data_IF_296216621738
#
_entry.id   IF_296216621738
#
_cell.length_a   1.000
_cell.length_b   1.000
_cell.length_c   1.000
_cell.angle_alpha   90.00
_cell.angle_beta   90.00
_cell.angle_gamma   90.00
#
_symmetry.space_group_name_H-M   'P 1'
#
loop_
_entity.id
_entity.type
_entity.pdbx_description
1 polymer ?
#
# COMPACT_ATOMS: atom_id res chain seq x y z
N UNK A 1 50.55 26.44 -24.13
CA UNK A 1 51.88 26.47 -25.16
C UNK A 1 53.13 26.06 -24.72
N UNK A 2 54.09 25.10 -23.87
CA UNK A 2 55.29 25.02 -24.22
C UNK A 2 55.72 23.64 -24.88
N UNK A 3 56.14 23.91 -26.39
CA UNK A 3 56.82 23.45 -26.88
C UNK A 3 59.04 23.43 -26.25
N UNK A 4 59.06 21.84 -26.43
CA UNK A 4 60.06 22.12 -27.08
C UNK A 4 60.54 20.86 -27.53
N UNK A 5 60.89 20.59 -28.65
CA UNK A 5 61.71 20.04 -29.37
C UNK A 5 63.27 20.24 -29.28
N UNK A 6 64.01 18.97 -29.32
CA UNK A 6 64.90 18.94 -30.27
C UNK A 6 65.66 17.28 -29.95
N UNK A 7 65.52 16.94 -31.43
CA UNK A 7 66.39 15.51 -31.92
C UNK A 7 67.88 16.12 -31.75
N UNK A 8 68.61 14.24 -31.28
CA UNK A 8 69.97 13.81 -31.96
C UNK A 8 69.74 12.09 -31.96
N UNK A 9 70.17 11.46 -32.65
CA UNK A 9 70.56 10.64 -33.21
C UNK A 9 71.80 9.49 -32.09
N UNK A 10 71.78 8.24 -32.19
CA UNK A 10 73.51 7.67 -32.08
C UNK A 10 72.53 5.80 -32.40
N UNK A 11 73.24 5.59 -33.04
CA UNK A 11 73.39 4.31 -33.79
C UNK A 11 73.89 3.09 -32.69
N UNK A 12 73.21 2.27 -33.06
CA UNK A 12 73.39 0.28 -32.70
C UNK A 12 74.64 -0.27 -31.82
N UNK A 13 74.16 -0.73 -31.04
CA UNK A 13 74.79 -2.31 -30.33
C UNK A 13 73.87 -3.02 -30.41
N UNK A 14 73.73 -4.14 -31.01
CA UNK A 14 73.33 -5.62 -31.16
C UNK A 14 73.68 -6.73 -29.62
N UNK A 15 72.85 -6.41 -28.99
CA UNK A 15 72.83 -7.77 -27.87
C UNK A 15 71.16 -8.73 -28.23
N UNK A 16 70.71 -9.91 -28.67
CA UNK A 16 70.03 -10.62 -29.32
C UNK A 16 69.18 -10.93 -27.43
N UNK A 17 68.50 -10.28 -27.14
CA UNK A 17 67.35 -10.52 -26.23
C UNK A 17 66.59 -12.26 -26.27
N UNK A 18 66.69 -13.16 -25.28
CA UNK A 18 66.20 -14.29 -25.81
C UNK A 18 64.68 -14.56 -25.87
N UNK A 19 64.55 -15.48 -26.65
CA UNK A 19 63.34 -15.53 -27.56
C UNK A 19 62.29 -16.08 -26.52
N UNK A 20 61.56 -15.82 -25.86
CA UNK A 20 60.23 -16.60 -25.67
C UNK A 20 59.93 -17.09 -26.28
N UNK A 21 60.30 -18.41 -26.67
CA UNK A 21 59.29 -19.64 -27.46
C UNK A 21 58.01 -19.22 -26.96
N UNK A 22 57.08 -19.61 -28.19
CA UNK A 22 56.15 -20.05 -27.72
C UNK A 22 54.45 -19.94 -27.28
N UNK A 23 53.88 -18.45 -27.67
CA UNK A 23 52.73 -17.40 -27.31
C UNK A 23 52.25 -17.40 -28.33
N UNK A 24 51.28 -18.18 -29.08
CA UNK A 24 50.12 -17.75 -29.91
C UNK A 24 49.62 -16.66 -29.39
N UNK A 25 49.80 -15.83 -30.29
CA UNK A 25 48.99 -14.69 -30.02
C UNK A 25 47.48 -14.94 -30.57
N UNK A 26 46.37 -15.88 -29.73
CA UNK A 26 45.28 -15.89 -30.22
C UNK A 26 44.40 -14.56 -29.77
N UNK A 27 44.36 -13.81 -31.28
CA UNK A 27 43.46 -12.65 -31.93
C UNK A 27 42.25 -13.20 -31.51
N UNK A 28 42.11 -12.72 -29.99
CA UNK A 28 39.92 -12.91 -29.98
C UNK A 28 39.52 -12.86 -31.30
N UNK A 29 38.51 -13.70 -31.75
CA UNK A 29 37.76 -14.20 -32.08
C UNK A 29 36.39 -12.75 -31.60
N UNK A 30 36.18 -11.99 -32.51
CA UNK A 30 35.41 -10.86 -32.34
C UNK A 30 33.96 -11.75 -31.99
N UNK A 31 33.72 -12.02 -31.05
CA UNK A 31 31.82 -12.20 -30.98
C UNK A 31 31.49 -11.26 -31.74
N UNK A 32 31.08 -12.07 -33.40
CA UNK A 32 30.14 -10.88 -33.35
C UNK A 32 28.56 -11.99 -33.16
N UNK A 33 27.72 -11.15 -32.28
CA UNK A 33 26.85 -11.13 -31.80
C UNK A 33 26.22 -11.49 -33.25
N UNK A 34 25.42 -12.78 -33.01
CA UNK A 34 24.43 -13.54 -34.26
C UNK A 34 23.53 -12.41 -34.69
N UNK A 35 23.17 -12.35 -35.72
CA UNK A 35 21.59 -11.30 -35.95
C UNK A 35 20.36 -11.40 -35.22
N UNK A 36 20.06 -10.57 -34.61
CA UNK A 36 18.93 -10.92 -33.94
C UNK A 36 17.65 -11.86 -35.16
N UNK A 37 16.82 -12.53 -34.73
CA UNK A 37 16.11 -13.24 -35.60
C UNK A 37 14.61 -13.40 -35.10
N UNK A 38 13.68 -12.41 -34.27
CA UNK A 38 12.54 -12.81 -33.54
C UNK A 38 11.63 -12.74 -34.23
N UNK A 39 11.84 -13.15 -35.75
CA UNK A 39 10.98 -12.99 -36.93
C UNK A 39 10.09 -15.34 -36.63
N UNK A 40 11.59 -15.51 -37.11
CA UNK A 40 11.78 -17.32 -37.08
C UNK A 40 11.39 -17.87 -35.88
N UNK A 41 11.88 -16.97 -34.76
CA UNK A 41 11.42 -17.69 -33.25
C UNK A 41 10.07 -17.37 -33.21
N UNK A 42 9.26 -16.39 -33.26
CA UNK A 42 8.14 -16.32 -33.16
C UNK A 42 7.31 -17.43 -34.09
N UNK A 43 7.53 -17.71 -35.72
CA UNK A 43 6.87 -18.45 -36.02
C UNK A 43 6.98 -19.94 -35.86
N UNK A 44 8.12 -20.73 -35.56
CA UNK A 44 8.42 -21.76 -34.36
C UNK A 44 7.67 -21.50 -33.45
N UNK A 45 7.54 -20.94 -32.54
CA UNK A 45 6.31 -20.57 -31.18
C UNK A 45 4.62 -21.18 -31.75
N UNK A 46 4.32 -20.21 -33.03
CA UNK A 46 2.86 -20.14 -33.36
C UNK A 46 3.02 -21.67 -33.97
N UNK A 47 3.90 -22.13 -34.92
CA UNK A 47 3.60 -23.70 -35.68
C UNK A 47 3.38 -24.53 -34.33
N UNK A 48 4.51 -24.29 -33.29
CA UNK A 48 3.81 -25.56 -31.89
C UNK A 48 2.80 -24.99 -31.34
N UNK A 49 2.21 -24.12 -31.40
CA UNK A 49 0.58 -23.92 -30.78
C UNK A 49 -0.60 -24.57 -32.18
N UNK A 50 -0.23 -23.92 -33.54
CA UNK A 50 -1.16 -24.87 -34.45
C UNK A 50 -0.89 -26.13 -34.30
N UNK A 51 0.39 -26.61 -34.45
CA UNK A 51 0.89 -28.60 -34.20
C UNK A 51 0.05 -29.45 -33.47
N UNK A 52 -0.58 -28.59 -32.22
CA UNK A 52 -0.65 -29.04 -31.17
C UNK A 52 -2.27 -28.58 -30.77
N UNK A 53 -3.04 -28.10 -32.13
CA UNK A 53 -4.72 -27.21 -31.69
C UNK A 53 -4.95 -26.37 -30.72
N UNK A 54 -3.99 -25.88 -30.18
CA UNK A 54 -3.89 -24.85 -28.76
C UNK A 54 -3.97 -25.84 -27.59
N UNK A 55 -3.49 -26.86 -27.47
CA UNK A 55 -3.43 -27.88 -26.35
C UNK A 55 -2.54 -27.40 -25.47
N UNK A 56 -2.66 -26.44 -24.14
CA UNK A 56 -1.68 -25.84 -23.80
C UNK A 56 -0.56 -27.03 -23.06
N UNK A 57 -1.38 -28.35 -22.46
CA UNK A 57 -0.17 -29.05 -22.04
C UNK A 57 0.47 -29.54 -22.97
N UNK A 58 0.23 -30.32 -24.28
CA UNK A 58 1.06 -30.44 -25.41
C UNK A 58 1.57 -29.41 -25.75
N UNK A 59 1.97 -28.24 -26.29
CA UNK A 59 2.33 -26.86 -26.45
C UNK A 59 3.54 -26.77 -25.32
N UNK A 60 2.82 -26.86 -24.30
CA UNK A 60 3.94 -26.97 -22.71
C UNK A 60 5.16 -28.03 -23.19
N UNK A 61 4.93 -28.80 -23.26
CA UNK A 61 5.49 -29.95 -23.50
C UNK A 61 6.74 -30.01 -25.27
N UNK A 62 6.45 -29.73 -25.95
CA UNK A 62 6.86 -28.81 -27.22
C UNK A 62 7.70 -27.70 -26.58
N UNK A 63 7.25 -27.08 -26.17
CA UNK A 63 8.03 -26.08 -25.56
C UNK A 63 9.35 -26.07 -25.02
N UNK A 64 9.19 -27.36 -24.14
CA UNK A 64 9.79 -27.93 -22.80
C UNK A 64 10.95 -28.46 -23.72
N UNK A 65 10.97 -29.40 -24.89
CA UNK A 65 11.96 -30.01 -25.89
C UNK A 65 12.53 -29.56 -27.32
N UNK A 66 11.97 -28.43 -27.25
CA UNK A 66 12.25 -27.69 -28.25
C UNK A 66 13.83 -26.70 -27.74
N UNK A 67 14.83 -26.54 -28.86
CA UNK A 67 16.11 -25.94 -28.91
C UNK A 67 15.96 -24.01 -29.11
N UNK A 68 14.32 -23.47 -28.80
CA UNK A 68 14.51 -22.64 -29.05
C UNK A 68 15.00 -21.26 -27.93
N UNK A 69 15.80 -20.25 -28.55
CA UNK A 69 16.55 -19.61 -27.30
C UNK A 69 15.66 -18.78 -26.75
N UNK A 70 14.88 -18.86 -25.73
CA UNK A 70 14.10 -18.31 -24.98
C UNK A 70 15.14 -17.45 -23.94
N UNK A 71 16.30 -17.48 -23.43
CA UNK A 71 16.96 -16.32 -23.30
C UNK A 71 17.01 -15.07 -24.16
N UNK A 72 17.08 -15.23 -25.06
CA UNK A 72 17.03 -14.03 -26.14
C UNK A 72 16.02 -13.38 -26.67
N UNK A 73 14.86 -14.21 -26.78
CA UNK A 73 13.60 -14.14 -27.54
C UNK A 73 12.53 -14.50 -26.31
N UNK A 74 12.49 -14.24 -25.10
CA UNK A 74 11.73 -14.10 -24.06
C UNK A 74 10.71 -13.23 -24.04
N UNK A 75 10.78 -11.97 -24.52
CA UNK A 75 9.42 -11.06 -24.35
C UNK A 75 9.32 -11.14 -25.94
N UNK A 76 9.14 -11.79 -27.15
CA UNK A 76 8.93 -12.11 -27.65
C UNK A 76 8.06 -13.65 -27.96
N UNK A 77 8.24 -14.32 -27.10
CA UNK A 77 7.73 -15.84 -26.28
C UNK A 77 6.19 -14.77 -25.95
N UNK A 78 6.35 -14.19 -24.85
CA UNK A 78 5.17 -13.87 -24.22
C UNK A 78 4.13 -12.73 -25.44
N UNK A 79 4.51 -12.20 -25.65
CA UNK A 79 4.01 -11.87 -27.09
C UNK A 79 3.12 -12.71 -27.96
N UNK A 80 3.78 -13.77 -28.68
CA UNK A 80 3.43 -15.02 -29.21
C UNK A 80 1.92 -15.35 -28.07
N UNK A 81 2.51 -15.73 -26.98
CA UNK A 81 1.06 -15.90 -25.95
C UNK A 81 0.27 -15.02 -25.47
N UNK A 82 0.49 -13.47 -25.56
CA UNK A 82 -0.96 -12.75 -25.83
C UNK A 82 -1.73 -12.85 -26.60
N UNK A 83 -0.73 -12.38 -27.63
CA UNK A 83 -2.02 -11.94 -29.32
C UNK A 83 -1.46 -12.90 -30.26
N UNK A 84 -0.98 -14.17 -29.75
CA UNK A 84 -1.15 -15.26 -31.16
C UNK A 84 0.03 -15.25 -32.38
N UNK A 85 0.93 -14.00 -32.03
CA UNK A 85 2.00 -14.23 -33.11
C UNK A 85 2.61 -12.46 -32.84
N UNK A 86 3.61 -12.42 -33.67
CA UNK A 86 3.91 -10.94 -32.88
C UNK A 86 3.20 -9.70 -33.00
N UNK A 87 3.82 -8.42 -32.44
CA UNK A 87 3.37 -7.17 -32.77
C UNK A 87 4.34 -6.49 -33.10
N UNK A 88 4.10 -5.38 -33.57
CA UNK A 88 5.16 -4.53 -34.66
C UNK A 88 5.63 -3.46 -32.74
N UNK A 89 6.55 -3.29 -33.10
CA UNK A 89 7.55 -2.18 -32.23
C UNK A 89 6.76 -0.74 -31.40
N UNK A 90 6.30 -1.00 -30.31
CA UNK A 90 5.52 -0.02 -29.46
C UNK A 90 3.92 -0.09 -29.96
N UNK A 91 3.75 -1.18 -30.83
CA UNK A 91 1.88 -1.10 -31.23
C UNK A 91 1.56 -2.54 -30.46
N UNK A 92 0.03 -2.76 -30.47
CA UNK A 92 -0.37 -4.07 -30.58
C UNK A 92 -0.72 -4.60 -32.07
N UNK A 93 -0.17 -4.11 -33.18
CA UNK A 93 -0.50 -4.23 -34.24
C UNK A 93 0.25 -5.39 -34.62
N UNK A 94 -0.75 -6.44 -35.48
CA UNK A 94 0.21 -7.64 -36.00
C UNK A 94 1.20 -6.84 -36.85
N UNK A 95 2.62 -7.70 -36.77
CA UNK A 95 3.41 -7.55 -37.52
C UNK A 95 3.48 -8.68 -38.58
N UNK A 96 4.51 -8.54 -39.95
CA UNK A 96 4.13 -9.96 -40.63
C UNK A 96 4.55 -11.12 -40.15
N UNK A 97 3.73 -11.69 -40.37
CA UNK A 97 3.78 -13.35 -40.06
C UNK A 97 2.90 -14.61 -40.22
N UNK A 98 2.53 -15.36 -39.38
CA UNK A 98 1.06 -16.55 -39.56
C UNK A 98 0.96 -15.73 -37.37
N UNK A 99 -0.51 -16.26 -37.68
CA UNK A 99 -0.78 -15.96 -35.90
C UNK A 99 -1.52 -17.59 -35.62
N UNK A 100 -1.35 -17.66 -34.13
CA UNK A 100 -2.26 -18.66 -33.65
C UNK A 100 -3.34 -18.21 -33.27
N UNK A 101 -4.64 -18.85 -33.00
CA UNK A 101 -6.30 -18.57 -33.00
C UNK A 101 -6.22 -18.54 -31.31
N UNK A 102 -5.26 -19.03 -30.51
CA UNK A 102 -5.16 -20.16 -29.05
C UNK A 102 -4.76 -18.76 -28.21
N UNK A 103 -4.51 -17.71 -28.50
CA UNK A 103 -4.38 -16.23 -27.57
C UNK A 103 -4.98 -15.86 -26.57
N UNK A 104 -4.22 -15.35 -25.24
CA UNK A 104 -5.06 -14.54 -24.31
C UNK A 104 -6.23 -13.52 -24.90
N UNK A 105 -5.80 -13.03 -25.82
CA UNK A 105 -6.70 -11.93 -26.26
C UNK A 105 -7.31 -12.36 -27.64
N UNK A 106 -7.43 -13.99 -28.01
CA UNK A 106 -8.73 -14.41 -28.83
C UNK A 106 -9.75 -15.39 -27.78
N UNK A 107 -9.16 -15.31 -26.64
CA UNK A 107 -10.22 -16.37 -25.77
C UNK A 107 -11.23 -15.14 -25.16
N UNK A 108 -12.34 -15.85 -24.60
CA UNK A 108 -13.49 -15.30 -24.16
C UNK A 108 -13.01 -14.21 -23.21
N UNK A 109 -13.96 -13.60 -22.94
CA UNK A 109 -13.71 -12.60 -21.43
C UNK A 109 -14.21 -12.74 -20.67
N UNK A 110 -14.14 -13.94 -19.90
CA UNK A 110 -14.13 -14.90 -18.97
C UNK A 110 -12.74 -15.69 -18.24
N UNK A 111 -13.19 -15.51 -16.80
CA UNK A 111 -12.30 -16.43 -16.11
C UNK A 111 -11.70 -17.45 -16.26
N UNK A 112 -12.91 -18.74 -16.44
CA UNK A 112 -12.37 -20.45 -17.07
C UNK A 112 -12.08 -20.29 -18.23
N UNK A 113 -11.97 -19.28 -19.57
CA UNK A 113 -11.33 -19.53 -20.79
C UNK A 113 -10.06 -18.63 -20.45
N UNK A 114 -9.35 -17.96 -19.75
CA UNK A 114 -8.22 -17.57 -19.26
C UNK A 114 -7.52 -18.16 -18.44
N UNK A 115 -8.38 -18.91 -17.10
CA UNK A 115 -7.40 -19.03 -16.55
C UNK A 115 -6.35 -20.67 -16.91
N UNK A 116 -7.07 -21.39 -17.76
CA UNK A 116 -5.55 -22.45 -18.76
C UNK A 116 -4.40 -21.88 -19.02
N UNK A 117 -4.71 -20.42 -19.35
CA UNK A 117 -3.01 -19.87 -20.14
C UNK A 117 -2.16 -19.17 -18.70
N UNK A 118 -2.99 -19.11 -17.83
CA UNK A 118 -2.27 -18.49 -16.44
C UNK A 118 -1.62 -19.94 -16.21
N UNK A 119 -2.03 -20.52 -15.94
CA UNK A 119 -1.75 -22.22 -15.29
C UNK A 119 -0.28 -22.67 -16.35
N UNK A 120 -0.74 -22.48 -17.82
CA UNK A 120 0.53 -23.00 -18.85
C UNK A 120 1.26 -21.97 -18.50
N UNK A 121 1.27 -20.81 -18.60
CA UNK A 121 2.84 -19.65 -17.83
C UNK A 121 3.25 -20.06 -16.67
N UNK A 122 2.41 -20.63 -15.52
CA UNK A 122 2.95 -21.22 -14.29
C UNK A 122 4.01 -22.04 -14.46
N UNK A 123 3.69 -23.14 -15.66
CA UNK A 123 4.69 -24.37 -15.97
C UNK A 123 5.47 -23.78 -16.11
N UNK A 124 5.35 -23.14 -17.39
CA UNK A 124 6.77 -22.51 -18.05
C UNK A 124 7.59 -21.94 -17.14
N UNK A 125 7.10 -21.02 -16.64
CA UNK A 125 7.91 -20.31 -15.71
C UNK A 125 8.53 -20.83 -14.51
N UNK A 126 8.10 -22.31 -14.44
CA UNK A 126 8.50 -23.01 -12.62
C UNK A 126 10.11 -23.96 -13.71
N UNK A 127 9.78 -24.59 -15.11
CA UNK A 127 10.95 -24.58 -15.81
C UNK A 127 12.14 -23.82 -16.03
N UNK A 128 11.41 -22.60 -16.58
CA UNK A 128 12.47 -21.47 -16.72
C UNK A 128 12.32 -20.96 -16.26
N UNK A 129 12.40 -19.94 -15.03
CA UNK A 129 12.14 -18.95 -14.02
C UNK A 129 12.48 -18.20 -14.23
N UNK A 130 14.32 -17.95 -15.33
CA UNK A 130 14.26 -16.30 -15.95
C UNK A 130 13.64 -15.60 -16.60
N UNK A 131 12.59 -16.37 -17.19
CA UNK A 131 11.49 -15.89 -18.00
C UNK A 131 10.71 -14.89 -17.24
N UNK A 132 10.49 -15.20 -16.33
CA UNK A 132 9.82 -13.96 -15.37
C UNK A 132 9.75 -12.27 -15.46
N UNK A 133 11.42 -12.12 -15.88
CA UNK A 133 11.22 -11.24 -16.14
C UNK A 133 10.64 -10.31 -17.38
N UNK A 134 10.90 -11.68 -18.64
CA UNK A 134 10.46 -10.75 -19.91
C UNK A 134 8.91 -11.02 -20.13
N UNK A 135 8.02 -11.77 -18.40
CA UNK A 135 6.69 -11.85 -19.08
C UNK A 135 6.34 -10.60 -18.12
N UNK A 136 6.91 -9.98 -17.10
CA UNK A 136 7.40 -8.88 -16.37
C UNK A 136 7.16 -7.23 -17.65
N UNK A 137 8.11 -7.36 -18.21
CA UNK A 137 8.14 -6.60 -19.36
C UNK A 137 7.03 -6.49 -20.38
N UNK A 138 6.77 -8.05 -21.25
CA UNK A 138 5.53 -7.96 -21.67
C UNK A 138 4.42 -7.33 -20.87
N UNK A 139 3.94 -7.80 -19.66
CA UNK A 139 3.00 -7.06 -18.87
C UNK A 139 2.64 -5.41 -18.90
N UNK A 140 4.05 -5.00 -18.57
CA UNK A 140 4.11 -3.15 -18.26
C UNK A 140 4.18 -2.72 -19.05
N UNK A 141 4.71 -3.64 -20.60
CA UNK A 141 3.90 -3.01 -22.09
C UNK A 141 2.32 -2.66 -22.46
N UNK A 142 1.82 -3.97 -22.00
CA UNK A 142 0.22 -4.06 -21.93
C UNK A 142 -0.83 -3.09 -21.65
N UNK A 143 0.01 -3.04 -20.30
CA UNK A 143 -0.46 -2.21 -19.30
C UNK A 143 -0.47 -0.60 -19.85
N UNK A 144 0.75 -0.56 -19.90
CA UNK A 144 0.98 1.27 -20.32
C UNK A 144 0.47 1.51 -22.10
N UNK A 145 -0.20 0.36 -22.65
CA UNK A 145 -0.84 0.53 -23.77
C UNK A 145 -2.39 0.33 -23.79
N UNK A 146 -3.38 -0.15 -22.58
CA UNK A 146 -4.56 0.02 -22.18
C UNK A 146 -5.37 0.71 -23.48
N UNK A 147 -5.36 2.36 -23.72
CA UNK A 147 -5.67 2.85 -25.11
C UNK A 147 -5.30 2.06 -26.37
N UNK A 148 -4.69 1.05 -27.03
CA UNK A 148 -4.95 0.28 -28.06
C UNK A 148 -5.76 -0.52 -28.06
N UNK A 149 -5.99 -1.40 -27.09
CA UNK A 149 -6.87 -2.71 -26.71
C UNK A 149 -8.54 -1.94 -27.03
N UNK A 150 -9.60 -2.65 -27.31
CA UNK A 150 -10.85 -2.75 -27.28
C UNK A 150 -11.23 -3.09 -25.95
N UNK A 151 -12.73 -2.53 -25.52
CA UNK A 151 -13.06 -2.78 -24.29
C UNK A 151 -13.25 -4.47 -23.47
N UNK A 152 -13.47 -4.99 -24.70
CA UNK A 152 -13.43 -6.52 -24.51
C UNK A 152 -11.99 -7.47 -23.89
N UNK A 153 -11.08 -6.77 -25.18
CA UNK A 153 -9.67 -6.96 -24.95
C UNK A 153 -8.89 -6.35 -23.43
N UNK A 154 -9.10 -5.42 -23.27
CA UNK A 154 -8.60 -4.49 -21.78
C UNK A 154 -9.74 -5.54 -20.53
N UNK A 155 -10.68 -6.05 -20.36
CA UNK A 155 -11.24 -7.04 -19.73
C UNK A 155 -10.42 -8.28 -19.14
N UNK A 156 -9.96 -8.96 -21.12
CA UNK A 156 -9.08 -10.15 -21.00
C UNK A 156 -8.23 -9.76 -20.10
N UNK A 157 -7.36 -8.49 -20.44
CA UNK A 157 -6.14 -8.21 -19.47
C UNK A 157 -6.03 -8.01 -18.07
N UNK A 158 -7.41 -7.79 -17.82
CA UNK A 158 -7.87 -7.19 -15.95
C UNK A 158 -7.80 -9.04 -15.87
N UNK A 159 -8.63 -9.61 -16.21
CA UNK A 159 -9.06 -11.48 -15.64
C UNK A 159 -7.47 -11.51 -15.31
N UNK A 160 -6.57 -11.64 -16.42
CA UNK A 160 -5.74 -12.52 -16.99
C UNK A 160 -4.53 -11.74 -15.44
N UNK A 161 -4.68 -10.47 -15.47
CA UNK A 161 -4.01 -10.06 -13.99
C UNK A 161 -4.17 -10.14 -12.98
N UNK A 162 -5.42 -10.27 -12.86
CA UNK A 162 -6.36 -11.10 -11.68
C UNK A 162 -6.28 -12.39 -11.28
N UNK A 163 -6.02 -13.53 -12.31
CA UNK A 163 -6.06 -14.73 -11.77
C UNK A 163 -4.19 -14.60 -11.91
N UNK A 164 -3.28 -14.28 -12.72
CA UNK A 164 -2.16 -14.21 -12.14
C UNK A 164 -1.30 -14.09 -10.55
N UNK A 165 -2.53 -12.98 -10.06
CA UNK A 165 -1.68 -12.64 -8.41
C UNK A 165 -2.63 -13.75 -7.57
N UNK A 166 -3.73 -13.79 -7.99
CA UNK A 166 -4.60 -14.86 -7.18
C UNK A 166 -3.50 -16.55 -7.17
N UNK A 167 -3.29 -16.31 -8.29
CA UNK A 167 -2.30 -17.86 -8.44
C UNK A 167 -0.61 -18.30 -8.36
N UNK A 168 -0.46 -16.64 -7.55
CA UNK A 168 0.51 -16.33 -7.19
C UNK A 168 1.61 -16.58 -8.20
N UNK A 169 1.69 -16.31 -9.10
CA UNK A 169 2.38 -16.34 -10.72
C UNK A 169 4.09 -16.07 -10.69
N UNK A 170 4.61 -17.00 -10.19
CA UNK A 170 5.93 -17.32 -9.81
C UNK A 170 6.67 -15.80 -9.36
N UNK A 171 6.25 -15.09 -8.46
CA UNK A 171 6.44 -14.28 -7.74
C UNK A 171 6.40 -13.13 -8.53
N UNK A 172 5.84 -12.47 -9.63
CA UNK A 172 5.52 -11.50 -10.48
C UNK A 172 5.34 -9.99 -9.49
N UNK A 173 6.01 -9.68 -9.97
CA UNK A 173 6.39 -8.10 -8.32
C UNK A 173 5.27 -7.00 -8.70
N UNK A 174 4.22 -7.11 -7.91
CA UNK A 174 2.40 -6.50 -8.24
C UNK A 174 3.48 -4.77 -8.56
N UNK A 175 4.45 -4.34 -7.76
CA UNK A 175 4.77 -2.63 -8.61
C UNK A 175 4.70 -2.79 -9.99
N UNK A 176 5.64 -3.34 -10.20
CA UNK A 176 6.17 -3.56 -11.86
C UNK A 176 4.82 -3.30 -12.88
N UNK A 177 3.61 -4.17 -12.09
CA UNK A 177 2.62 -4.71 -12.74
C UNK A 177 1.14 -3.56 -12.60
N UNK A 178 1.52 -2.90 -11.38
CA UNK A 178 0.74 -1.82 -11.01
C UNK A 178 1.11 -0.45 -11.52
N UNK A 179 2.27 -0.20 -11.21
CA UNK A 179 2.53 1.59 -11.26
C UNK A 179 2.69 2.06 -13.06
N UNK A 180 2.44 1.31 -13.56
CA UNK A 180 2.16 1.56 -15.51
C UNK A 180 0.80 2.27 -15.01
N UNK A 181 0.12 1.80 -14.47
CA UNK A 181 -1.14 1.94 -14.58
C UNK A 181 -1.53 3.76 -14.12
N UNK A 182 -0.52 4.10 -13.87
CA UNK A 182 -0.68 5.66 -13.40
C UNK A 182 -0.29 6.71 -14.02
N UNK A 183 -0.27 6.52 -15.34
CA UNK A 183 -0.27 7.69 -16.68
C UNK A 183 -1.02 8.06 -16.55
N UNK A 184 -0.84 9.74 -16.74
CA UNK A 184 -1.69 10.95 -16.75
C UNK A 184 -2.96 10.74 -17.97
N UNK A 185 -1.94 10.37 -19.19
CA UNK A 185 -3.30 9.98 -20.18
C UNK A 185 -4.35 8.88 -19.82
N UNK A 186 -3.84 7.88 -19.68
CA UNK A 186 -4.30 6.70 -19.31
C UNK A 186 -5.55 6.58 -18.07
N UNK A 187 -5.22 7.67 -16.97
CA UNK A 187 -5.94 7.93 -16.22
C UNK A 187 -7.42 9.20 -16.56
N UNK A 188 -6.48 9.78 -17.39
CA UNK A 188 -7.89 10.75 -17.84
C UNK A 188 -9.05 10.57 -18.81
N UNK A 189 -8.35 9.49 -19.55
CA UNK A 189 -9.87 8.48 -20.40
C UNK A 189 -10.44 7.75 -19.76
N UNK A 190 -10.12 7.25 -18.39
CA UNK A 190 -10.85 6.30 -17.38
C UNK A 190 -10.82 5.11 -17.91
N UNK A 191 -9.69 4.73 -18.38
CA UNK A 191 -8.95 3.26 -18.80
C UNK A 191 -8.63 2.92 -17.98
N UNK A 192 -7.93 3.39 -16.61
CA UNK A 192 -7.25 2.90 -15.38
C UNK A 192 -8.43 2.06 -14.83
N UNK A 193 -9.52 3.25 -14.37
CA UNK A 193 -10.63 2.82 -13.37
C UNK A 193 -11.28 1.58 -14.18
N UNK A 194 -11.70 1.50 -15.28
CA UNK A 194 -12.32 0.17 -16.06
C UNK A 194 -11.32 -0.86 -15.58
N UNK A 195 -9.93 -0.79 -16.01
CA UNK A 195 -9.28 -2.20 -15.82
C UNK A 195 -9.34 -2.66 -14.07
N UNK A 196 -8.88 -1.86 -13.26
CA UNK A 196 -8.91 -1.83 -11.98
C UNK A 196 -10.29 -2.29 -11.30
N UNK A 197 -11.24 -1.99 -11.56
CA UNK A 197 -12.43 -2.29 -11.92
C UNK A 197 -12.45 -3.81 -11.81
N UNK A 198 -12.66 -4.11 -13.19
CA UNK A 198 -12.70 -5.24 -13.53
C UNK A 198 -11.55 -6.66 -12.59
N UNK A 199 -10.59 -6.02 -13.08
CA UNK A 199 -9.18 -6.62 -11.88
C UNK A 199 -9.81 -6.92 -10.58
N UNK A 200 -10.20 -5.84 -9.70
CA UNK A 200 -10.66 -6.15 -8.52
C UNK A 200 -12.09 -7.16 -8.38
N UNK A 201 -12.95 -6.71 -9.13
CA UNK A 201 -14.17 -7.93 -9.29
C UNK A 201 -13.92 -9.24 -9.12
N UNK A 202 -12.67 -9.92 -10.78
CA UNK A 202 -12.25 -11.12 -10.77
C UNK A 202 -10.88 -11.79 -9.61
N UNK A 203 -10.22 -10.53 -9.21
CA UNK A 203 -9.68 -10.67 -8.05
C UNK A 203 -10.29 -11.52 -6.73
N UNK A 204 -11.58 -10.85 -6.24
CA UNK A 204 -12.29 -11.22 -4.80
C UNK A 204 -12.96 -12.33 -5.50
N UNK A 205 -13.06 -12.69 -5.99
CA UNK A 205 -14.16 -14.12 -6.61
C UNK A 205 -13.16 -15.32 -5.33
N UNK A 206 -11.81 -15.28 -5.96
CA UNK A 206 -11.28 -16.29 -4.98
C UNK A 206 -10.05 -15.77 -3.75
N UNK A 207 -10.50 -14.57 -3.43
CA UNK A 207 -9.38 -13.87 -2.30
C UNK A 207 -10.30 -12.74 -1.67
N UNK A 208 -10.04 -12.52 -0.25
CA UNK A 208 -10.38 -12.11 0.68
C UNK A 208 -10.48 -9.82 -0.14
N UNK A 209 -11.02 -9.63 0.67
CA UNK A 209 -10.29 -7.87 0.74
C UNK A 209 -9.26 -7.64 1.47
N UNK A 210 -8.66 -8.02 2.37
CA UNK A 210 -7.57 -8.20 3.40
C UNK A 210 -6.29 -8.94 2.10
N UNK A 211 -6.37 -9.63 1.45
CA UNK A 211 -5.78 -10.32 0.22
C UNK A 211 -5.35 -9.18 -0.47
N UNK A 212 -6.28 -8.49 -0.96
CA UNK A 212 -6.40 -7.25 -2.04
C UNK A 212 -5.34 -6.18 -1.61
N UNK A 213 -5.83 -5.68 -0.84
CA UNK A 213 -4.96 -4.27 0.21
C UNK A 213 -3.88 -5.21 0.42
N UNK A 214 -3.50 -6.27 0.55
CA UNK A 214 -2.03 -6.43 0.94
C UNK A 214 -1.47 -6.38 -0.55
N UNK A 215 -1.98 -6.62 -1.48
CA UNK A 215 -1.45 -7.07 -2.39
C UNK A 215 -1.21 -5.37 -3.12
N UNK A 216 -2.13 -4.28 -3.04
CA UNK A 216 -2.01 -2.99 -3.32
C UNK A 216 -0.72 -2.38 -2.28
N UNK A 217 -0.55 -3.08 -0.90
CA UNK A 217 -0.04 -2.35 -0.42
C UNK A 217 2.07 -2.94 -0.83
N UNK A 218 2.00 -4.32 -1.86
CA UNK A 218 2.96 -4.66 -1.81
C UNK A 218 3.50 -3.77 -3.38
N UNK A 219 2.10 -3.73 -4.16
CA UNK A 219 1.83 -2.59 -5.31
C UNK A 219 2.31 -0.86 -5.16
N UNK A 220 2.60 -0.81 -4.20
CA UNK A 220 2.73 0.76 -3.70
C UNK A 220 1.69 1.73 -4.40
N UNK A 221 0.40 1.06 -4.48
CA UNK A 221 -0.73 2.04 -4.80
C UNK A 221 -2.02 1.59 -4.07
N UNK A 222 -1.63 1.59 -3.10
CA UNK A 222 -2.87 1.43 -1.43
C UNK A 222 -3.72 2.67 -1.39
N UNK A 223 -2.50 3.77 -1.01
CA UNK A 223 -2.69 5.09 -0.73
C UNK A 223 -3.22 5.77 -2.46
N UNK A 224 -3.11 4.97 -3.38
CA UNK A 224 -3.29 5.73 -4.65
C UNK A 224 -4.63 5.18 -5.34
N UNK A 225 -5.13 5.04 -4.67
CA UNK A 225 -6.85 4.21 -5.03
C UNK A 225 -7.73 5.24 -5.95
N UNK A 226 -7.44 6.35 -5.43
CA UNK A 226 -8.41 8.01 -5.71
C UNK A 226 -7.38 8.19 -7.01
N UNK A 227 -6.07 8.03 -7.49
CA UNK A 227 -5.65 8.46 -8.40
C UNK A 227 -6.01 7.54 -9.50
N UNK A 228 -6.55 6.50 -9.45
CA UNK A 228 -7.35 5.78 -10.42
C UNK A 228 -7.94 6.45 -11.55
N UNK A 229 -8.86 7.36 -10.68
CA UNK A 229 -9.90 8.11 -11.13
C UNK A 229 -9.84 9.51 -12.26
N UNK A 230 -10.12 9.71 -13.28
CA UNK A 230 -9.90 11.03 -14.37
C UNK A 230 -10.12 12.11 -13.14
N UNK A 231 -9.31 13.41 -12.92
CA UNK A 231 -8.92 14.44 -12.30
C UNK A 231 -10.11 14.54 -11.82
N UNK A 232 -11.44 15.06 -12.92
CA UNK A 232 -12.76 15.53 -12.42
C UNK A 232 -13.70 14.72 -11.65
N UNK A 233 -12.95 13.50 -11.46
CA UNK A 233 -13.87 12.86 -10.53
C UNK A 233 -13.27 12.12 -9.24
N UNK A 234 -12.49 12.67 -9.09
CA UNK A 234 -11.44 12.30 -7.71
C UNK A 234 -12.04 12.96 -6.63
N UNK A 235 -13.02 12.26 -6.15
CA UNK A 235 -13.39 12.60 -4.90
C UNK A 235 -14.18 11.55 -3.89
N UNK A 236 -14.63 11.49 -2.73
CA UNK A 236 -14.67 10.47 -1.28
C UNK A 236 -15.84 9.87 -2.26
N UNK A 237 -16.96 10.91 -2.26
CA UNK A 237 -18.64 10.41 -2.91
C UNK A 237 -18.65 9.67 -4.19
N UNK A 238 -17.54 10.28 -5.29
CA UNK A 238 -17.39 9.79 -7.12
C UNK A 238 -16.04 8.27 -6.61
N UNK A 239 -15.95 8.29 -5.57
CA UNK A 239 -15.27 6.76 -5.05
C UNK A 239 -16.02 5.48 -4.94
N UNK A 240 -17.25 6.21 -3.71
CA UNK A 240 -17.93 5.11 -3.17
C UNK A 240 -19.32 4.99 -4.06
N UNK A 241 -19.28 5.95 -4.82
CA UNK A 241 -20.13 5.52 -5.91
C UNK A 241 -19.71 4.73 -7.09
N UNK A 242 -18.91 4.80 -7.42
CA UNK A 242 -18.58 4.00 -8.30
C UNK A 242 -18.37 2.14 -8.20
N UNK A 243 -17.62 2.06 -6.77
CA UNK A 243 -17.11 0.83 -6.41
C UNK A 243 -18.29 0.15 -5.76
N UNK A 244 -19.55 0.85 -5.24
CA UNK A 244 -21.06 0.38 -5.15
C UNK A 244 -21.54 0.07 -6.43
N UNK A 245 -21.62 0.92 -7.09
CA UNK A 245 -22.30 0.36 -8.51
C UNK A 245 -21.77 -0.84 -9.26
N UNK A 246 -20.35 -0.66 -8.68
CA UNK A 246 -19.71 -2.45 -9.32
C UNK A 246 -19.50 -3.12 -8.39
N UNK A 247 -20.24 -3.04 -7.02
CA UNK A 247 -20.72 -3.92 -6.26
C UNK A 247 -19.34 -4.62 -5.14
N UNK A 248 -18.80 -3.56 -5.06
CA UNK A 248 -17.68 -3.61 -4.63
C UNK A 248 -17.74 -2.86 -3.04
N UNK A 249 -18.62 -2.72 -2.48
CA UNK A 249 -19.03 -2.47 -1.11
C UNK A 249 -18.29 -2.68 0.00
N UNK A 250 -17.24 -3.59 0.07
CA UNK A 250 -16.34 -3.70 1.31
C UNK A 250 -15.37 -2.76 0.67
N UNK A 251 -14.60 -2.80 -0.06
CA UNK A 251 -14.03 -1.96 -0.51
C UNK A 251 -14.02 -0.08 -0.40
N UNK A 252 -15.49 0.45 -0.80
CA UNK A 252 -15.92 1.51 -0.21
C UNK A 252 -15.80 1.66 1.44
N UNK A 253 -16.09 0.64 2.28
CA UNK A 253 -16.28 0.57 3.91
C UNK A 253 -14.88 0.93 4.07
N UNK A 254 -13.73 0.01 3.07
CA UNK A 254 -12.29 0.12 4.09
C UNK A 254 -11.97 1.47 3.07
N UNK A 255 -12.01 2.12 2.40
CA UNK A 255 -11.45 3.04 2.15
C UNK A 255 -11.81 4.75 3.03
N UNK A 256 -13.38 4.27 3.20
CA UNK A 256 -14.42 5.09 4.15
C UNK A 256 -13.02 5.20 5.61
N UNK A 257 -13.18 4.06 6.49
CA UNK A 257 -12.32 3.60 7.24
C UNK A 257 -11.57 4.87 7.16
N UNK A 258 -10.59 4.43 6.09
CA UNK A 258 -9.20 4.81 6.00
C UNK A 258 -9.45 6.07 6.28
N UNK A 259 -9.85 6.89 4.92
CA UNK A 259 -10.07 8.26 5.27
C UNK A 259 -10.32 9.18 6.50
N UNK A 260 -11.59 8.36 7.00
CA UNK A 260 -11.54 8.53 8.76
C UNK A 260 -10.33 8.56 9.20
N UNK A 261 -9.47 7.62 9.76
CA UNK A 261 -8.02 7.21 10.39
C UNK A 261 -7.12 8.49 10.30
N UNK A 262 -7.08 8.63 8.75
CA UNK A 262 -6.12 9.28 8.42
C UNK A 262 -6.35 10.95 8.55
N UNK A 263 -7.73 11.61 8.57
CA UNK A 263 -7.99 12.48 9.31
C UNK A 263 -8.09 12.77 10.49
N UNK A 264 -8.50 11.69 11.22
CA UNK A 264 -8.16 11.46 13.09
C UNK A 264 -6.54 11.65 13.27
N UNK A 265 -5.67 11.39 12.89
CA UNK A 265 -4.51 11.25 12.79
C UNK A 265 -3.91 12.90 12.73
N UNK A 266 -4.37 13.19 11.05
CA UNK A 266 -4.07 14.86 10.88
C UNK A 266 -4.03 16.19 12.11
N UNK A 267 -5.55 15.58 12.38
CA UNK A 267 -6.45 16.54 13.56
C UNK A 267 -5.30 16.00 15.33
N UNK A 268 -5.19 15.30 15.50
CA UNK A 268 -4.08 14.75 16.31
C UNK A 268 -2.74 15.15 16.56
N UNK A 269 -2.03 15.27 15.33
CA UNK A 269 -0.96 15.63 14.62
C UNK A 269 -1.33 17.55 14.77
N UNK A 270 -2.12 17.68 14.61
CA UNK A 270 -2.11 19.24 14.34
C UNK A 270 -2.66 19.75 16.08
N UNK A 271 -3.58 19.22 17.10
CA UNK A 271 -3.51 20.17 17.92
C UNK A 271 -2.24 18.99 19.39
N UNK A 272 -1.28 18.41 18.91
CA UNK A 272 -0.37 18.10 19.45
C UNK A 272 0.14 19.59 19.49
N UNK A 273 0.40 19.75 17.92
CA UNK A 273 1.56 21.30 17.88
C UNK A 273 1.60 22.29 18.53
N UNK A 274 -0.19 22.39 18.81
CA UNK A 274 -1.11 23.66 19.07
C UNK A 274 -0.68 23.64 20.75
N UNK A 275 -0.70 22.64 21.66
CA UNK A 275 -0.77 21.97 22.61
C UNK A 275 0.94 22.36 23.29
N UNK A 276 1.78 21.46 22.26
CA UNK A 276 3.27 21.87 22.65
C UNK A 276 3.94 22.94 22.76
N UNK A 277 2.97 24.61 21.76
CA UNK A 277 3.55 25.60 21.32
C UNK A 277 2.95 26.05 22.63
N UNK A 278 2.24 25.92 23.06
CA UNK A 278 1.48 26.26 24.47
C UNK A 278 0.10 27.91 24.08
N UNK A 279 -0.68 27.01 22.60
CA UNK A 279 -1.14 27.97 22.13
C UNK A 279 -2.19 28.34 22.44
N UNK A 280 -3.28 29.64 22.34
CA UNK A 280 -4.31 29.96 23.13
C UNK A 280 -5.50 28.90 23.23
N UNK A 281 -5.85 28.96 24.48
CA UNK A 281 -6.84 28.13 24.42
C UNK A 281 -8.01 27.87 23.46
N UNK A 282 -8.63 29.46 23.73
CA UNK A 282 -9.65 29.87 22.66
C UNK A 282 -9.48 29.06 21.30
N UNK A 283 -8.29 29.47 20.39
CA UNK A 283 -7.51 28.88 19.43
C UNK A 283 -7.89 27.52 18.91
N UNK A 284 -7.09 27.24 19.90
CA UNK A 284 -7.22 25.68 19.93
C UNK A 284 -9.15 24.84 20.39
N UNK A 285 -9.74 25.40 21.38
CA UNK A 285 -10.86 25.11 21.11
C UNK A 285 -11.74 25.35 19.60
N UNK A 286 -11.63 26.40 18.95
CA UNK A 286 -12.16 26.92 17.68
C UNK A 286 -11.32 25.82 16.36
N UNK A 287 -10.27 25.60 16.73
CA UNK A 287 -9.54 24.27 15.90
C UNK A 287 -10.49 23.37 15.69
N UNK A 288 -10.38 22.63 17.10
CA UNK A 288 -11.26 21.92 17.49
C UNK A 288 -12.95 21.60 17.08
N UNK A 289 -13.47 22.81 17.25
CA UNK A 289 -14.89 22.70 16.94
C UNK A 289 -14.69 22.40 15.35
N UNK A 290 -13.71 23.28 14.18
CA UNK A 290 -13.99 23.35 12.96
C UNK A 290 -13.72 22.03 12.55
N UNK A 291 -12.45 21.29 12.94
CA UNK A 291 -12.33 20.13 12.29
C UNK A 291 -13.17 19.25 12.51
N UNK A 292 -14.13 19.04 14.24
CA UNK A 292 -15.31 18.58 14.40
C UNK A 292 -16.29 18.07 13.63
N UNK A 293 -16.64 19.47 12.72
CA UNK A 293 -17.74 20.25 11.92
C UNK A 293 -17.37 19.46 10.97
N UNK A 294 -15.90 19.45 10.17
CA UNK A 294 -15.78 19.53 8.95
C UNK A 294 -15.89 18.22 8.47
N UNK A 295 -15.22 17.48 9.47
CA UNK A 295 -15.18 15.63 9.47
C UNK A 295 -16.06 15.00 9.91
N UNK A 296 -16.99 15.77 10.50
CA UNK A 296 -18.32 15.10 11.42
C UNK A 296 -17.46 14.04 12.45
N UNK A 297 -16.24 13.98 12.95
CA UNK A 297 -16.24 13.05 14.15
C UNK A 297 -17.31 12.98 15.17
N UNK A 298 -17.48 12.18 15.52
CA UNK A 298 -17.98 11.72 16.63
C UNK A 298 -17.70 12.05 18.02
N UNK A 299 -18.39 12.99 19.04
CA UNK A 299 -17.75 13.29 20.36
C UNK A 299 -16.94 12.56 20.95
N UNK A 300 -17.40 10.94 20.77
CA UNK A 300 -16.62 10.14 21.92
C UNK A 300 -15.22 9.89 21.15
N UNK A 301 -14.79 10.02 19.70
CA UNK A 301 -13.32 10.08 18.95
C UNK A 301 -12.72 11.02 19.66
N UNK A 302 -13.53 12.37 19.43
CA UNK A 302 -12.68 13.74 19.57
C UNK A 302 -12.34 14.21 21.33
N UNK A 303 -12.95 13.59 21.92
CA UNK A 303 -12.69 13.41 23.48
C UNK A 303 -11.31 12.49 23.52
N UNK A 304 -11.11 11.38 23.13
CA UNK A 304 -10.23 9.98 23.13
C UNK A 304 -9.19 11.10 22.85
N UNK A 305 -9.54 11.36 21.29
CA UNK A 305 -7.97 12.08 20.67
C UNK A 305 -7.85 13.35 21.80
N UNK A 306 -8.53 14.48 22.18
CA UNK A 306 -8.43 15.68 23.12
C UNK A 306 -7.30 15.16 24.52
N UNK A 307 -7.58 13.88 25.01
CA UNK A 307 -6.99 13.02 26.06
C UNK A 307 -5.69 12.69 25.27
N UNK A 308 -5.52 11.91 24.35
CA UNK A 308 -4.17 11.64 23.48
C UNK A 308 -3.10 12.54 23.45
N UNK A 309 -3.84 13.59 22.50
CA UNK A 309 -2.78 15.32 22.29
C UNK A 309 -2.58 15.98 23.50
N UNK A 310 -3.41 15.64 25.03
CA UNK A 310 -2.85 16.17 25.96
C UNK A 310 -1.30 15.69 26.59
N UNK A 311 -1.94 14.52 26.89
CA UNK A 311 -1.03 13.42 27.14
C UNK A 311 0.45 12.96 26.33
N UNK A 312 0.63 13.35 25.13
CA UNK A 312 1.50 13.05 24.19
C UNK A 312 2.62 14.55 24.09
N UNK A 313 1.66 15.65 24.83
CA UNK A 313 2.93 16.56 24.73
C UNK A 313 3.16 16.42 26.02
N UNK A 314 3.28 15.89 26.92
CA UNK A 314 3.88 15.21 28.50
C UNK A 314 5.26 15.40 28.15
N UNK A 315 5.86 16.53 28.76
CA UNK A 315 7.48 16.29 28.66
C UNK A 315 8.06 15.34 29.60
N UNK A 316 8.39 14.02 29.49
CA UNK A 316 8.62 12.77 30.45
C UNK A 316 10.68 13.17 30.59
N UNK A 317 10.63 12.77 31.89
CA UNK A 317 12.00 12.87 32.65
C UNK A 317 12.53 11.35 32.47
N UNK A 318 13.43 10.74 31.73
CA UNK A 318 14.03 9.78 32.16
C UNK A 318 14.42 9.31 33.31
N UNK A 319 14.47 10.37 34.40
CA UNK A 319 15.48 9.80 35.71
C UNK A 319 14.48 10.20 37.17
N UNK A 320 13.38 11.28 36.59
CA UNK A 320 12.38 11.37 38.23
C UNK A 320 10.86 10.95 37.88
N UNK A 321 10.83 9.86 38.68
CA UNK A 321 9.38 9.92 38.22
C UNK A 321 8.02 10.70 39.23
N UNK A 322 8.61 11.60 39.79
CA UNK A 322 8.08 12.15 40.72
C UNK A 322 7.71 13.72 39.37
N UNK A 323 8.83 14.18 39.25
CA UNK A 323 8.62 15.10 37.69
C UNK A 323 7.77 14.44 36.67
N UNK A 324 7.78 13.26 36.66
CA UNK A 324 7.06 12.40 35.44
C UNK A 324 5.47 13.06 36.10
N UNK A 325 5.39 12.85 37.32
CA UNK A 325 3.82 12.50 37.82
C UNK A 325 3.54 14.33 37.91
N UNK A 326 4.47 15.17 38.02
CA UNK A 326 4.05 16.84 38.25
C UNK A 326 3.64 17.03 36.85
N UNK A 327 4.67 16.80 36.18
CA UNK A 327 4.35 17.13 34.54
C UNK A 327 3.28 16.63 34.00
N UNK A 328 2.26 15.45 33.86
CA UNK A 328 1.15 15.16 33.54
C UNK A 328 -0.10 15.49 34.25
N UNK A 329 -0.14 15.88 35.78
CA UNK A 329 -1.14 16.56 36.28
C UNK A 329 -0.88 18.04 35.88
N UNK A 330 0.02 18.57 35.92
CA UNK A 330 -0.21 19.87 35.22
C UNK A 330 -0.48 19.97 34.01
N UNK A 331 -0.11 19.20 32.99
CA UNK A 331 -0.95 19.24 31.81
C UNK A 331 -2.20 18.99 31.93
N UNK A 332 -2.68 18.13 32.55
CA UNK A 332 -4.41 17.83 32.69
C UNK A 332 -4.92 18.52 33.08
N UNK A 333 -4.06 19.58 34.06
CA UNK A 333 -4.91 20.72 34.54
C UNK A 333 -4.65 22.04 33.87
N UNK A 334 -4.02 22.24 33.10
CA UNK A 334 -3.93 23.24 32.02
C UNK A 334 -5.04 23.28 30.69
N UNK A 335 -5.02 22.02 30.77
CA UNK A 335 -5.81 21.87 29.23
C UNK A 335 -7.53 21.18 30.09
N UNK A 336 -7.59 21.16 30.92
CA UNK A 336 -8.69 21.05 31.60
C UNK A 336 -9.85 21.62 30.68
N UNK A 337 -9.89 22.96 30.67
CA UNK A 337 -10.94 23.85 30.26
C UNK A 337 -11.20 23.64 28.32
N UNK A 338 -10.10 22.79 27.93
CA UNK A 338 -10.35 22.32 26.28
C UNK A 338 -11.37 20.73 26.88
N UNK A 339 -10.84 19.81 27.50
CA UNK A 339 -11.59 18.82 27.33
C UNK A 339 -12.92 19.17 27.95
N UNK A 340 -13.09 20.55 29.30
CA UNK A 340 -14.87 20.47 29.64
C UNK A 340 -15.41 21.22 28.35
N UNK A 341 -14.90 22.16 27.25
CA UNK A 341 -15.44 21.83 26.12
C UNK A 341 -16.21 21.27 25.09
N UNK A 342 -15.62 19.98 25.05
CA UNK A 342 -16.38 18.43 24.71
C UNK A 342 -16.66 17.84 25.17
N UNK A 343 -16.64 17.42 26.69
CA UNK A 343 -17.30 16.71 27.64
C UNK A 343 -19.09 17.57 28.34
N UNK A 344 -19.63 17.17 26.53
CA UNK A 344 -20.86 17.75 26.61
C UNK A 344 -21.85 16.85 27.50
N UNK A 345 -22.16 15.90 28.08
CA UNK A 345 -22.78 14.66 28.45
C UNK A 345 -22.07 13.46 29.47
N UNK A 346 -22.73 13.10 30.31
CA UNK A 346 -21.90 12.03 31.10
C UNK A 346 -21.76 10.70 30.51
N UNK A 347 -21.98 10.78 29.44
CA UNK A 347 -21.58 9.14 28.54
C UNK A 347 -20.41 9.70 28.10
N UNK A 348 -20.26 10.98 27.84
CA UNK A 348 -18.58 11.11 27.03
C UNK A 348 -17.49 11.17 28.29
N UNK A 349 -17.92 12.12 29.55
CA UNK A 349 -17.30 12.12 30.78
C UNK A 349 -16.47 10.31 31.23
N UNK A 350 -17.69 9.59 31.29
CA UNK A 350 -17.81 8.32 31.48
C UNK A 350 -16.47 7.60 30.30
N UNK A 351 -16.71 8.12 29.09
CA UNK A 351 -15.40 7.87 27.98
C UNK A 351 -14.00 8.31 28.43
N UNK A 352 -14.29 9.93 28.78
CA UNK A 352 -12.96 10.27 29.05
C UNK A 352 -12.52 9.00 30.57
N UNK A 353 -12.55 9.23 31.34
CA UNK A 353 -12.52 7.91 32.49
C UNK A 353 -12.36 6.56 31.74
N UNK A 354 -12.68 6.48 30.94
CA UNK A 354 -12.36 5.11 30.88
C UNK A 354 -11.25 4.92 29.82
N UNK A 355 -11.14 6.09 28.94
CA UNK A 355 -9.84 6.55 27.93
C UNK A 355 -8.63 6.65 28.91
N UNK A 356 -8.26 7.17 30.28
CA UNK A 356 -7.70 7.73 31.58
C UNK A 356 -7.28 6.09 32.09
N UNK A 357 -8.24 5.29 32.93
CA UNK A 357 -8.24 3.89 33.09
C UNK A 357 -7.52 2.95 32.18
N UNK A 358 -7.69 2.57 30.69
CA UNK A 358 -7.06 2.22 29.95
C UNK A 358 -5.37 2.81 29.69
N UNK A 359 -5.02 3.75 29.80
CA UNK A 359 -3.71 4.45 29.03
C UNK A 359 -3.49 4.40 30.37
N UNK A 360 -3.48 5.08 31.96
CA UNK A 360 -2.93 3.82 33.35
C UNK A 360 -2.50 3.10 33.45
N UNK A 361 -3.51 2.20 32.82
CA UNK A 361 -3.11 0.80 32.92
C UNK A 361 -1.84 0.25 32.05
N UNK A 362 -1.94 0.49 31.25
CA UNK A 362 -0.92 0.28 29.99
C UNK A 362 0.60 1.28 29.98
N UNK A 363 0.71 2.12 31.03
CA UNK A 363 1.46 2.92 31.02
C UNK A 363 1.97 3.05 32.30
N UNK A 364 3.39 2.26 33.38
CA UNK A 364 3.69 1.88 34.57
C UNK A 364 3.79 3.67 35.48
N UNK A 365 3.89 4.33 34.35
CA UNK A 365 4.26 6.18 35.09
C UNK A 365 3.07 6.58 35.60
N UNK A 366 1.89 6.38 34.21
CA UNK A 366 0.82 7.13 34.95
C UNK A 366 -0.22 6.15 36.04
N UNK A 367 0.45 5.06 35.91
CA UNK A 367 -0.39 3.64 37.04
C UNK A 367 -1.33 4.50 38.53
N UNK A 368 0.25 5.03 39.51
CA UNK A 368 -0.19 5.74 40.28
C UNK A 368 -1.42 6.87 40.28
N UNK A 369 -0.85 7.48 39.61
CA UNK A 369 -1.93 8.44 39.37
C UNK A 369 -3.44 9.02 38.72
N UNK A 370 -3.73 7.32 38.29
CA UNK A 370 -4.86 7.58 37.80
C UNK A 370 -6.34 8.09 38.85
N UNK A 371 -5.87 7.93 40.30
CA UNK A 371 -6.81 8.94 41.59
C UNK A 371 -6.53 10.57 41.38
N UNK A 372 -5.74 10.44 41.14
CA UNK A 372 -5.34 12.30 41.51
C UNK A 372 -5.75 12.70 40.15
N UNK A 373 -5.17 12.43 38.30
CA UNK A 373 -6.10 12.71 37.38
C UNK A 373 -7.88 12.89 37.46
N UNK A 374 -7.82 12.12 38.49
CA UNK A 374 -9.55 11.70 38.30
C UNK A 374 -10.36 13.18 39.25
N UNK A 375 -9.86 13.03 40.54
CA UNK A 375 -9.68 14.40 41.06
C UNK A 375 -9.53 15.73 40.08
N UNK A 376 -8.35 15.91 39.51
CA UNK A 376 -7.96 17.18 39.09
C UNK A 376 -9.14 16.94 37.77
N UNK A 377 -9.61 16.32 37.21
CA UNK A 377 -11.13 16.68 36.53
C UNK A 377 -12.37 17.05 36.50
N UNK A 378 -12.57 16.78 38.74
CA UNK A 378 -13.50 16.48 38.97
C UNK A 378 -13.27 18.35 38.94
N UNK A 379 -12.17 18.72 39.79
CA UNK A 379 -11.82 19.67 40.55
C UNK A 379 -12.03 20.93 39.16
N UNK A 380 -11.84 20.36 37.85
CA UNK A 380 -11.90 21.79 36.90
C UNK A 380 -13.44 21.49 35.80
N UNK A 381 -14.19 20.73 36.77
CA UNK A 381 -15.78 20.52 36.21
C UNK A 381 -15.67 19.78 34.91
N UNK A 382 -14.77 19.20 34.66
CA UNK A 382 -14.88 18.30 33.64
C UNK A 382 -15.53 16.84 33.71
N UNK A 383 -15.37 16.32 34.97
CA UNK A 383 -16.35 15.10 35.31
C UNK A 383 -16.89 15.64 36.14
N UNK A 384 -18.63 15.00 36.15
CA UNK A 384 -19.56 15.19 37.05
C UNK A 384 -19.63 13.65 38.23
N UNK A 385 -19.76 13.92 39.66
CA UNK A 385 -19.69 13.87 40.53
C UNK A 385 -20.52 12.34 40.26
N UNK A 386 -21.94 12.47 39.80
CA UNK A 386 -22.56 11.48 39.02
C UNK A 386 -21.99 9.98 37.98
N UNK A 387 -21.00 11.02 37.16
CA UNK A 387 -20.50 9.87 36.35
C UNK A 387 -19.39 9.24 36.73
N UNK A 388 -18.35 10.36 37.52
CA UNK A 388 -17.52 9.50 38.65
C UNK A 388 -18.31 8.05 39.70
N UNK A 389 -19.29 8.46 39.97
CA UNK A 389 -19.62 7.21 40.96
C UNK A 389 -20.25 6.36 39.77
N UNK A 390 -20.42 6.41 38.96
CA UNK A 390 -21.37 5.62 38.21
C UNK A 390 -20.27 4.72 37.92
N UNK A 391 -18.91 5.13 37.51
CA UNK A 391 -17.89 4.51 36.84
C UNK A 391 -17.30 3.80 38.05
N UNK A 392 -17.24 4.41 39.20
CA UNK A 392 -16.63 3.36 40.55
C UNK A 392 -17.75 2.50 40.22
N UNK A 393 -19.28 2.31 40.56
CA UNK A 393 -20.18 1.20 40.97
C UNK A 393 -20.48 0.44 39.99
N UNK A 394 -20.68 1.13 38.80
CA UNK A 394 -21.35 0.26 37.41
C UNK A 394 -20.27 0.40 36.52
N UNK A 395 -19.06 0.80 36.29
CA UNK A 395 -18.35 0.56 35.10
C UNK A 395 -17.80 -0.78 34.83
N UNK A 396 -18.13 -0.92 33.09
CA UNK A 396 -17.94 -2.41 32.73
C UNK A 396 -16.30 -2.67 32.13
N UNK A 397 -15.53 -1.41 31.80
CA UNK A 397 -14.40 -1.74 31.39
C UNK A 397 -13.42 -2.21 32.28
N UNK A 398 -12.87 -3.72 31.93
CA UNK A 398 -12.23 -4.73 33.75
C UNK A 398 -11.01 -4.28 33.50
N UNK A 399 -9.92 -3.50 32.87
CA UNK A 399 -8.87 -3.20 32.87
C UNK A 399 -7.82 -2.77 33.76
N UNK A 400 -7.77 -2.77 34.70
CA UNK A 400 -7.08 -2.69 36.07
C UNK A 400 -8.23 -2.03 36.55
N UNK A 401 -9.74 -2.07 36.56
CA UNK A 401 -10.82 -1.84 37.49
C UNK A 401 -10.65 -2.35 38.57
N UNK A 402 -10.22 -3.37 39.26
CA UNK A 402 -10.15 -3.86 40.70
C UNK A 402 -8.75 -2.74 41.40
N UNK A 403 -7.87 -2.81 40.66
CA UNK A 403 -6.69 -1.41 41.36
C UNK A 403 -6.84 -0.28 41.10
N UNK A 404 -7.76 0.47 40.29
CA UNK A 404 -8.15 1.76 39.92
C UNK A 404 -9.45 2.28 40.96
N UNK A 405 -10.16 1.07 41.23
CA UNK A 405 -11.14 1.34 42.01
C UNK A 405 -11.05 1.72 43.54
N UNK A 406 -10.39 0.41 44.18
CA UNK A 406 -9.59 0.38 45.82
C UNK A 406 -8.72 1.80 45.87
N UNK A 407 -8.05 2.49 44.62
CA UNK A 407 -7.28 3.66 45.18
C UNK A 407 -8.07 4.71 44.73
N UNK A 408 -9.15 4.90 44.13
CA UNK A 408 -10.00 6.08 44.62
C UNK A 408 -11.13 5.72 45.41
N UNK A 409 -11.21 4.87 45.88
CA UNK A 409 -12.38 4.21 47.20
C UNK A 409 -12.33 5.69 48.33
N UNK A 410 -11.34 6.45 48.42
CA UNK A 410 -10.93 7.37 49.91
C UNK A 410 -11.62 8.76 49.03
N UNK A 411 -11.53 8.76 47.59
CA UNK A 411 -11.83 9.69 47.13
C UNK A 411 -13.74 9.65 46.58
N UNK A 412 -13.84 8.86 46.72
CA UNK A 412 -15.63 8.48 46.16
C UNK A 412 -15.93 8.74 47.66
N UNK A 413 -15.85 8.21 49.45
CA UNK A 413 -16.27 8.17 50.20
C UNK A 413 -16.63 9.61 50.71
N UNK A 414 -15.26 10.66 50.12
CA UNK A 414 -15.34 11.50 50.31
C UNK A 414 -16.49 12.74 49.91
N UNK A 415 -16.95 12.41 47.98
CA UNK A 415 -18.06 12.52 47.47
C UNK A 415 -19.13 12.26 48.23
N UNK A 416 -19.72 11.01 48.55
CA UNK A 416 -20.62 10.85 49.07
C UNK A 416 -20.98 11.22 50.74
N UNK A 417 -20.05 11.66 51.30
CA UNK A 417 -20.00 12.38 52.47
C UNK A 417 -19.96 13.70 52.71
N UNK A 418 -19.64 14.38 51.16
CA UNK A 418 -19.63 15.91 50.95
C UNK A 418 -21.19 16.58 50.63
N UNK A 419 -22.31 15.40 50.07
CA UNK A 419 -23.88 15.65 49.46
C UNK A 419 -24.53 15.78 50.79
N UNK A 420 -24.00 14.07 52.04
CA UNK A 420 -24.82 14.44 53.02
C UNK A 420 -24.77 15.65 53.99
N UNK A 421 -24.05 16.31 53.92
CA UNK A 421 -23.70 17.51 54.51
C UNK A 421 -24.19 18.95 54.63
N UNK A 422 -24.97 19.40 53.05
CA UNK A 422 -25.58 20.24 52.13
C UNK A 422 -27.26 19.61 52.25
#
# INVERSE_FOLDING_TARGET
>A
MLASLILVLHICSSKEKPTLGGTRIKTRKRNIAAPLDPSAFADAVVQIYLDNAGDLELVARSIESSDLNFSRYGDTFFEVVFAGGRTQPGTLKPDEGERHPYSIIECEAKRDAILPSVIYIQKILRRRPFLIKNLENVMRRLLQSLELFEENERKKLAIFTALAFSQKLSGLPPETVFQPLLKDNLVAKGLVLSFITDFFKDYLVDNSLDDLISLLKRGKIEDDLLQFFPSTKRSAEGFSEHFTKAGLVPLVEYNEKKIFEVKLKEMKSALTTQIVEESDMSEVIETVKQRVKDAKLPDIEVIRILWDVIMDAVQWSGKNQQQNANSALRQVKTWAKLLNSFCTSGNIELELIYKVQMQCYEDAKLMKLFPEIVRSLYDQDVLAEDTILHWFRKGTNPKGRQTFVKALEPFVNWLEEAEEEE
#
